data_IF_286265379135
#
_entry.id   IF_286265379135
#
_cell.length_a   1.000
_cell.length_b   1.000
_cell.length_c   1.000
_cell.angle_alpha   90.00
_cell.angle_beta   90.00
_cell.angle_gamma   90.00
#
_symmetry.space_group_name_H-M   'P 1'
#
loop_
_entity.id
_entity.type
_entity.pdbx_description
1 polymer ?
#
# COMPACT_ATOMS: atom_id res chain seq x y z
N UNK A 1 -38.63 -41.54 52.37
CA UNK A 1 -37.79 -40.32 52.31
C UNK A 1 -37.55 -40.59 50.99
N UNK A 2 -37.96 -39.94 50.20
CA UNK A 2 -37.60 -39.90 48.50
C UNK A 2 -36.79 -38.34 48.26
N UNK A 3 -36.24 -38.45 47.74
CA UNK A 3 -34.91 -37.39 47.74
C UNK A 3 -34.77 -36.99 45.78
N UNK A 4 -35.85 -36.12 45.47
CA UNK A 4 -35.45 -35.58 44.50
C UNK A 4 -34.34 -34.51 44.12
N UNK A 5 -33.66 -35.41 42.82
CA UNK A 5 -32.36 -34.39 42.45
C UNK A 5 -32.95 -33.79 41.32
N UNK A 6 -32.89 -32.25 41.37
CA UNK A 6 -32.63 -31.29 40.74
C UNK A 6 -31.89 -31.23 39.42
N UNK A 7 -31.74 -31.49 38.49
CA UNK A 7 -31.03 -31.69 37.30
C UNK A 7 -30.80 -29.74 36.85
N UNK A 8 -29.74 -29.22 37.06
CA UNK A 8 -29.82 -28.01 36.70
C UNK A 8 -29.20 -28.02 35.23
N UNK A 9 -29.53 -27.65 33.73
CA UNK A 9 -28.99 -27.59 32.74
C UNK A 9 -28.56 -26.42 32.29
N UNK A 10 -26.93 -26.00 32.01
CA UNK A 10 -26.49 -24.50 31.73
C UNK A 10 -27.20 -24.31 30.35
N UNK A 11 -27.57 -23.08 30.01
CA UNK A 11 -27.64 -22.59 29.32
C UNK A 11 -26.53 -22.15 28.71
N UNK A 12 -26.28 -23.01 27.31
CA UNK A 12 -25.14 -22.30 26.29
C UNK A 12 -25.30 -20.92 25.58
N UNK A 13 -25.01 -19.83 25.86
CA UNK A 13 -25.42 -18.80 25.30
C UNK A 13 -24.13 -18.74 24.11
N UNK A 14 -24.66 -19.17 22.80
CA UNK A 14 -23.76 -18.82 21.55
C UNK A 14 -23.04 -17.52 21.41
N UNK A 15 -22.06 -17.49 21.23
CA UNK A 15 -21.07 -16.81 20.83
C UNK A 15 -21.18 -16.75 19.35
N UNK A 16 -21.99 -16.39 18.37
CA UNK A 16 -22.27 -16.82 16.84
C UNK A 16 -22.12 -15.53 16.17
N UNK A 17 -22.22 -14.15 16.37
CA UNK A 17 -22.54 -12.91 15.72
C UNK A 17 -21.10 -12.39 14.63
N UNK A 18 -20.18 -12.72 15.11
CA UNK A 18 -18.88 -12.45 15.15
C UNK A 18 -18.24 -12.93 13.13
N UNK A 19 -18.23 -14.44 13.62
CA UNK A 19 -17.86 -15.16 12.47
C UNK A 19 -19.01 -14.84 11.46
N UNK A 20 -20.12 -14.87 11.67
CA UNK A 20 -21.14 -14.80 10.10
C UNK A 20 -21.10 -12.85 9.26
N UNK A 21 -20.35 -11.78 10.21
CA UNK A 21 -20.04 -10.82 9.29
C UNK A 21 -18.94 -11.06 8.59
N UNK A 22 -17.80 -11.45 8.97
CA UNK A 22 -16.18 -11.83 8.61
C UNK A 22 -16.37 -12.47 6.83
N UNK A 23 -17.34 -13.86 7.52
CA UNK A 23 -18.05 -14.67 6.42
C UNK A 23 -18.81 -13.74 5.50
N UNK A 24 -19.78 -13.35 5.40
CA UNK A 24 -20.46 -11.88 4.40
C UNK A 24 -19.35 -11.60 3.80
N UNK A 25 -18.37 -10.83 3.93
CA UNK A 25 -16.93 -9.96 3.22
C UNK A 25 -16.47 -11.23 2.45
N UNK A 26 -16.28 -12.01 2.96
CA UNK A 26 -15.16 -12.90 2.51
C UNK A 26 -15.42 -13.39 1.14
N UNK A 27 -17.23 -13.72 1.43
CA UNK A 27 -17.83 -14.40 0.59
C UNK A 27 -18.23 -13.32 -0.88
N UNK A 28 -18.26 -11.70 -0.53
CA UNK A 28 -18.13 -10.99 -1.44
C UNK A 28 -17.00 -10.91 -2.38
N UNK A 29 -15.98 -10.75 -1.54
CA UNK A 29 -15.02 -10.92 -2.19
C UNK A 29 -13.90 -11.69 -2.88
N UNK A 30 -14.29 -13.02 -2.47
CA UNK A 30 -14.57 -14.42 -3.47
C UNK A 30 -15.43 -14.21 -5.09
N UNK A 31 -16.36 -13.64 -4.74
CA UNK A 31 -17.58 -13.46 -6.32
C UNK A 31 -17.18 -12.63 -6.70
N UNK A 32 -16.09 -11.42 -6.41
CA UNK A 32 -15.86 -10.03 -7.22
C UNK A 32 -14.33 -10.97 -7.52
N UNK A 33 -13.54 -11.81 -7.24
CA UNK A 33 -12.50 -12.12 -7.78
C UNK A 33 -13.08 -13.12 -8.96
N UNK A 34 -13.80 -13.96 -8.34
CA UNK A 34 -13.96 -15.18 -9.46
C UNK A 34 -14.94 -14.16 -10.78
N UNK A 35 -15.27 -13.18 -10.43
CA UNK A 35 -15.97 -12.50 -11.99
C UNK A 35 -15.12 -11.45 -12.44
N UNK A 36 -13.82 -11.25 -11.81
CA UNK A 36 -12.85 -10.71 -12.43
C UNK A 36 -11.93 -11.54 -13.33
N UNK A 37 -11.54 -12.65 -13.23
CA UNK A 37 -10.88 -13.58 -13.56
C UNK A 37 -9.36 -13.57 -13.23
N UNK A 38 -9.03 -12.79 -11.90
CA UNK A 38 -7.97 -12.75 -11.17
C UNK A 38 -7.73 -13.03 -10.01
N UNK A 39 -6.52 -12.42 -9.54
CA UNK A 39 -6.18 -12.51 -8.16
C UNK A 39 -6.66 -11.74 -7.43
N UNK A 40 -7.04 -11.79 -6.25
CA UNK A 40 -7.51 -10.54 -5.42
C UNK A 40 -6.98 -10.19 -3.84
N UNK A 41 -5.95 -9.87 -3.35
CA UNK A 41 -5.64 -9.45 -1.97
C UNK A 41 -6.01 -8.62 -1.77
N UNK A 42 -6.64 -8.52 -0.28
CA UNK A 42 -7.14 -7.24 0.60
C UNK A 42 -6.75 -7.36 1.93
N UNK A 43 -6.46 -6.22 2.75
CA UNK A 43 -6.17 -6.45 4.18
C UNK A 43 -7.32 -4.84 4.09
N UNK A 44 -7.93 -5.02 5.53
CA UNK A 44 -8.76 -4.09 6.03
C UNK A 44 -8.16 -3.83 6.97
N UNK A 45 -7.44 -2.70 8.25
CA UNK A 45 -7.16 -2.54 9.14
C UNK A 45 -8.25 -1.48 9.92
N UNK A 46 -9.50 -1.76 10.98
CA UNK A 46 -10.25 -0.94 11.37
C UNK A 46 -9.24 -0.12 12.66
N UNK A 47 -9.08 1.26 12.87
CA UNK A 47 -8.38 1.60 13.81
C UNK A 47 -9.34 2.16 15.12
N UNK A 48 -9.75 1.79 15.03
CA UNK A 48 -11.37 2.11 16.00
C UNK A 48 -10.90 1.03 17.48
N UNK A 49 -10.78 -0.08 16.99
CA UNK A 49 -11.01 -1.83 17.51
C UNK A 49 -9.96 -2.40 16.96
N UNK A 50 -8.82 -2.33 16.44
CA UNK A 50 -7.87 -3.33 15.69
C UNK A 50 -8.37 -4.36 14.81
N UNK A 51 -9.59 -4.45 14.58
CA UNK A 51 -10.26 -5.31 13.83
C UNK A 51 -9.67 -5.61 12.29
N UNK A 52 -9.44 -6.51 11.64
CA UNK A 52 -9.07 -6.41 10.33
C UNK A 52 -9.71 -7.96 9.22
N UNK A 53 -10.32 -7.50 8.50
CA UNK A 53 -10.61 -8.23 6.94
C UNK A 53 -9.49 -8.52 6.30
N UNK A 54 -9.33 -9.90 6.03
CA UNK A 54 -8.12 -10.13 5.39
C UNK A 54 -8.82 -11.08 4.03
N UNK A 55 -8.40 -11.21 2.99
CA UNK A 55 -8.71 -12.06 1.57
C UNK A 55 -7.51 -12.11 0.85
N UNK A 56 -6.84 -13.21 1.16
CA UNK A 56 -5.51 -13.71 0.72
C UNK A 56 -4.30 -13.22 1.45
N UNK A 57 -4.81 -12.48 2.62
CA UNK A 57 -4.04 -11.46 3.60
C UNK A 57 -2.47 -12.19 3.35
N UNK A 58 -2.34 -13.07 3.31
CA UNK A 58 -0.94 -13.63 3.60
C UNK A 58 -0.24 -13.99 2.17
N UNK A 59 -0.62 -14.11 1.25
CA UNK A 59 -0.04 -14.44 -0.12
C UNK A 59 0.55 -13.47 -0.70
N UNK A 60 1.49 -13.33 -1.80
CA UNK A 60 2.53 -12.53 -2.21
C UNK A 60 1.65 -11.93 -3.48
N UNK A 61 2.13 -10.56 -4.06
CA UNK A 61 1.69 -9.61 -4.96
C UNK A 61 2.75 -8.96 -5.15
N UNK A 62 2.66 -9.11 -6.53
CA UNK A 62 3.69 -7.14 -7.26
C UNK A 62 2.93 -6.28 -6.72
N UNK A 63 4.20 -5.69 -5.67
CA UNK A 63 3.76 -4.14 -5.80
C UNK A 63 3.64 -3.25 -6.59
N UNK A 64 4.26 -3.26 -7.56
CA UNK A 64 4.65 -2.07 -8.47
C UNK A 64 4.77 -1.00 -8.20
N UNK A 65 4.45 0.09 -7.91
CA UNK A 65 4.34 1.55 -7.73
C UNK A 65 3.84 1.74 -6.01
N UNK A 66 3.36 1.00 -5.95
CA UNK A 66 2.75 1.15 -4.22
C UNK A 66 4.15 1.04 -3.01
N UNK A 67 5.45 0.11 -3.85
CA UNK A 67 6.67 -0.02 -2.94
C UNK A 67 7.04 1.96 -2.96
N UNK A 68 6.46 2.47 -3.87
CA UNK A 68 7.11 3.89 -3.54
C UNK A 68 6.95 4.63 -2.10
N UNK A 69 5.97 4.06 -1.66
CA UNK A 69 5.46 4.33 -0.09
C UNK A 69 6.79 4.28 0.94
N UNK A 70 7.41 3.02 0.82
CA UNK A 70 8.39 2.36 1.36
C UNK A 70 9.86 3.11 0.89
N UNK A 71 10.11 3.37 -0.09
CA UNK A 71 11.37 4.20 -0.40
C UNK A 71 11.15 5.45 -0.11
N UNK A 72 10.49 6.70 -0.26
CA UNK A 72 9.44 7.99 0.15
C UNK A 72 9.58 8.02 1.94
N UNK A 73 9.30 6.98 2.54
CA UNK A 73 9.04 7.15 3.83
C UNK A 73 10.86 6.54 4.33
N UNK A 74 11.75 5.86 3.88
CA UNK A 74 13.04 5.72 4.13
C UNK A 74 13.76 6.72 4.35
N UNK A 75 13.45 7.82 2.59
CA UNK A 75 14.41 8.75 2.85
C UNK A 75 13.89 10.17 3.64
N UNK A 76 12.80 10.11 3.96
CA UNK A 76 12.10 10.64 5.62
C UNK A 76 12.82 10.22 6.57
N UNK A 77 13.23 8.73 6.70
CA UNK A 77 13.62 8.72 8.18
C UNK A 77 14.92 8.91 8.00
N UNK A 78 15.97 8.87 7.02
CA UNK A 78 16.80 9.97 6.89
C UNK A 78 16.96 10.93 7.15
N UNK A 79 15.98 11.93 6.79
CA UNK A 79 15.91 13.23 7.11
C UNK A 79 15.71 13.50 8.63
N UNK A 80 15.33 13.12 9.65
CA UNK A 80 15.21 12.58 10.84
C UNK A 80 16.65 13.19 11.35
N UNK A 81 17.43 12.71 11.08
CA UNK A 81 18.89 12.84 11.58
C UNK A 81 19.97 14.13 10.93
N UNK A 82 19.43 14.07 9.41
CA UNK A 82 19.96 15.04 8.40
C UNK A 82 19.05 16.02 8.15
N UNK A 83 18.75 17.08 8.63
CA UNK A 83 17.70 18.13 8.64
C UNK A 83 17.99 18.77 7.25
N UNK A 84 18.71 18.82 6.38
CA UNK A 84 18.86 19.41 5.05
C UNK A 84 18.86 18.11 4.26
N UNK A 85 18.54 17.17 4.62
CA UNK A 85 18.10 16.39 3.20
C UNK A 85 17.19 16.37 2.54
N UNK A 86 16.10 16.52 2.76
CA UNK A 86 14.82 17.06 1.59
C UNK A 86 15.50 18.14 0.81
N UNK A 87 16.11 18.93 1.31
CA UNK A 87 16.30 20.11 0.04
C UNK A 87 17.85 19.88 -0.51
N UNK A 88 18.37 18.93 -0.53
CA UNK A 88 19.61 18.51 -1.49
C UNK A 88 18.98 18.26 -2.77
N UNK A 89 19.64 18.91 -3.56
CA UNK A 89 19.49 18.88 -5.17
C UNK A 89 19.89 17.62 -5.46
N UNK A 90 19.35 16.68 -6.49
CA UNK A 90 19.80 16.04 -7.19
C UNK A 90 19.71 16.02 -9.01
N UNK A 91 21.20 15.70 -9.70
CA UNK A 91 20.93 15.88 -10.80
C UNK A 91 20.09 15.17 -11.75
N UNK A 92 19.17 15.74 -12.51
CA UNK A 92 18.63 14.31 -13.51
C UNK A 92 19.18 15.06 -14.84
N UNK A 93 19.59 13.84 -15.67
CA UNK A 93 20.72 13.69 -17.19
C UNK A 93 19.14 12.76 -17.44
N UNK A 94 19.65 13.41 -18.99
CA UNK A 94 18.59 12.73 -19.94
C UNK A 94 18.77 10.88 -19.96
N UNK A 95 20.12 10.43 -19.76
CA UNK A 95 20.16 8.93 -19.14
C UNK A 95 19.43 8.39 -18.36
N UNK A 96 19.19 9.01 -17.01
CA UNK A 96 17.78 8.62 -15.71
C UNK A 96 16.75 8.64 -16.55
N UNK A 97 16.10 8.97 -17.67
CA UNK A 97 14.88 8.98 -17.88
C UNK A 97 14.45 7.39 -18.42
N UNK A 98 13.62 6.96 -17.82
CA UNK A 98 12.84 5.51 -17.67
C UNK A 98 11.43 5.71 -18.40
N UNK A 99 10.72 4.80 -18.29
CA UNK A 99 9.36 4.79 -19.43
C UNK A 99 8.10 5.54 -18.86
N UNK A 100 7.86 6.29 -17.52
CA UNK A 100 7.40 7.10 -17.32
C UNK A 100 7.87 8.01 -16.31
N UNK A 101 8.01 8.97 -16.65
CA UNK A 101 8.53 10.29 -16.07
C UNK A 101 8.11 12.03 -16.14
N UNK A 102 7.06 11.93 -15.55
CA UNK A 102 5.90 13.26 -15.99
C UNK A 102 6.52 14.55 -15.21
N UNK A 103 7.23 14.68 -14.01
CA UNK A 103 7.61 15.10 -13.41
C UNK A 103 9.29 15.37 -13.92
N UNK A 104 9.77 14.48 -13.66
CA UNK A 104 11.57 14.37 -13.71
C UNK A 104 11.71 14.85 -15.30
N UNK A 105 11.41 14.54 -16.53
CA UNK A 105 11.15 15.14 -17.53
C UNK A 105 11.19 16.36 -18.06
N UNK A 106 10.54 17.31 -17.10
CA UNK A 106 10.62 18.66 -17.46
C UNK A 106 11.74 19.65 -16.10
N UNK A 107 12.90 18.26 -16.07
CA UNK A 107 14.06 18.75 -15.22
C UNK A 107 14.76 18.74 -15.28
N UNK A 108 15.07 17.56 -16.72
CA UNK A 108 16.35 17.21 -17.14
C UNK A 108 17.56 18.21 -17.39
N UNK A 109 18.61 18.07 -17.41
CA UNK A 109 19.67 18.74 -17.57
C UNK A 109 19.75 20.39 -15.82
N UNK A 110 18.83 19.45 -15.10
CA UNK A 110 18.69 20.52 -13.98
C UNK A 110 18.95 19.80 -12.99
N UNK A 111 18.09 19.98 -11.33
CA UNK A 111 18.26 19.10 -10.42
C UNK A 111 16.64 19.65 -10.03
N UNK A 112 16.33 18.03 -8.83
CA UNK A 112 15.06 18.33 -8.13
C UNK A 112 15.64 17.73 -6.65
N UNK A 113 15.24 18.56 -5.89
CA UNK A 113 15.42 18.21 -4.73
C UNK A 113 14.66 16.81 -4.26
N UNK A 114 15.13 16.22 -2.90
CA UNK A 114 14.66 15.08 -2.45
C UNK A 114 13.00 14.85 -2.16
N UNK A 115 12.69 15.91 -1.58
CA UNK A 115 11.97 16.26 -1.07
C UNK A 115 10.06 16.44 -2.74
N UNK A 116 11.31 17.24 -3.46
CA UNK A 116 10.26 17.21 -5.13
C UNK A 116 10.22 15.67 -5.79
N UNK A 117 11.67 14.20 -5.52
CA UNK A 117 11.63 13.76 -5.89
C UNK A 117 10.24 12.76 -5.25
N UNK A 118 10.54 12.76 -3.64
CA UNK A 118 9.59 11.80 -3.06
C UNK A 118 8.26 12.29 -3.18
N UNK A 119 7.88 13.94 -3.63
CA UNK A 119 5.99 14.53 -4.30
C UNK A 119 6.27 14.12 -5.24
N UNK A 120 6.90 13.27 -6.41
CA UNK A 120 6.61 13.25 -7.66
C UNK A 120 6.78 11.60 -7.81
N UNK A 121 7.43 10.82 -7.20
CA UNK A 121 7.08 9.44 -7.04
C UNK A 121 5.85 9.32 -6.14
N UNK A 122 5.28 10.02 -5.11
CA UNK A 122 4.23 8.96 -4.61
C UNK A 122 2.79 10.21 -5.52
N UNK A 123 3.04 11.16 -6.30
CA UNK A 123 1.58 11.99 -6.32
C UNK A 123 1.42 11.71 -7.90
N UNK A 124 2.36 11.52 -8.23
CA UNK A 124 2.28 11.50 -10.14
C UNK A 124 2.85 9.56 -10.26
N UNK A 125 3.37 9.33 -9.97
CA UNK A 125 4.07 7.31 -9.25
C UNK A 125 5.50 7.79 -10.52
N UNK A 126 6.13 8.65 -10.67
CA UNK A 126 7.37 9.18 -11.58
C UNK A 126 8.44 8.07 -10.90
N UNK A 127 8.77 7.05 -12.34
CA UNK A 127 9.86 6.22 -12.20
C UNK A 127 10.90 6.91 -12.00
N UNK A 128 11.29 7.85 -12.68
CA UNK A 128 12.53 8.37 -12.67
C UNK A 128 12.88 8.93 -10.91
N UNK A 129 11.94 9.26 -10.40
CA UNK A 129 11.95 9.99 -9.25
C UNK A 129 12.51 8.56 -8.22
N UNK A 130 11.13 7.77 -8.78
CA UNK A 130 11.49 6.48 -7.44
C UNK A 130 13.22 6.03 -7.63
N UNK A 131 13.61 5.99 -8.80
CA UNK A 131 15.02 5.11 -9.02
C UNK A 131 15.83 6.42 -7.84
N UNK A 132 15.96 7.37 -8.21
CA UNK A 132 16.24 8.70 -7.54
C UNK A 132 16.90 8.38 -5.63
N UNK A 133 15.32 8.17 -5.31
CA UNK A 133 14.94 7.90 -4.26
C UNK A 133 16.01 6.15 -3.49
N UNK A 134 16.14 5.18 -4.32
CA UNK A 134 16.60 3.96 -4.77
C UNK A 134 17.61 4.75 -4.26
N UNK A 135 18.41 5.06 -5.47
CA UNK A 135 20.09 5.24 -5.35
C UNK A 135 19.96 6.21 -4.08
N UNK A 136 19.22 6.97 -3.21
CA UNK A 136 19.98 7.34 -2.19
C UNK A 136 19.78 6.92 -0.80
N UNK A 137 19.31 5.40 -1.01
CA UNK A 137 18.73 4.76 -0.10
C UNK A 137 20.51 3.57 0.01
N UNK A 138 21.02 3.67 -1.60
CA UNK A 138 22.23 2.42 -1.76
C UNK A 138 21.50 1.20 -2.43
N UNK A 139 20.41 1.62 -3.01
CA UNK A 139 19.72 0.17 -3.72
C UNK A 139 18.72 -0.18 -3.45
N UNK A 140 18.06 -1.30 -3.99
CA UNK A 140 16.80 -2.06 -4.05
C UNK A 140 17.04 -2.48 -2.01
N UNK A 141 17.74 -2.90 -1.93
CA UNK A 141 18.40 -3.60 -0.84
C UNK A 141 18.27 -2.91 0.39
N UNK A 142 18.21 -1.23 0.27
CA UNK A 142 18.52 -0.23 1.43
C UNK A 142 16.73 0.01 1.59
N UNK A 143 15.98 0.05 0.72
CA UNK A 143 14.92 0.31 0.86
C UNK A 143 14.15 -1.35 1.70
N UNK A 144 14.39 -2.21 1.02
CA UNK A 144 14.27 -3.54 2.15
C UNK A 144 14.95 -3.33 3.40
N UNK A 145 15.93 -3.17 4.21
CA UNK A 145 16.69 -2.70 4.69
C UNK A 145 15.92 -2.08 5.91
N UNK A 146 14.82 -0.60 5.21
CA UNK A 146 14.46 -0.02 5.83
C UNK A 146 13.17 -0.47 6.58
N UNK A 147 12.60 -1.49 5.60
CA UNK A 147 11.59 -2.10 5.74
C UNK A 147 11.46 -2.93 7.07
N UNK A 148 12.36 -3.92 7.23
CA UNK A 148 13.27 -4.71 8.11
C UNK A 148 12.83 -3.47 9.96
N UNK A 149 14.77 -2.57 9.39
CA UNK A 149 13.75 -1.34 10.50
C UNK A 149 12.89 -1.36 11.17
N UNK A 150 11.48 -1.03 10.63
CA UNK A 150 10.29 -0.43 10.97
C UNK A 150 9.46 -1.75 11.71
N UNK A 151 10.09 -3.53 11.26
CA UNK A 151 9.47 -4.40 11.77
C UNK A 151 8.76 -4.96 10.36
N UNK A 152 8.59 -4.93 9.39
CA UNK A 152 7.87 -5.62 8.53
C UNK A 152 9.16 -6.31 7.69
N UNK A 153 8.65 -7.77 8.22
CA UNK A 153 9.47 -8.79 7.51
C UNK A 153 8.96 -9.23 6.24
N UNK A 154 8.28 -8.84 5.62
CA UNK A 154 7.56 -9.70 4.07
C UNK A 154 7.47 -8.66 3.23
N UNK A 155 8.14 -7.69 3.22
CA UNK A 155 8.46 -6.69 1.93
C UNK A 155 9.75 -6.67 1.30
N UNK A 156 9.94 -7.11 0.39
CA UNK A 156 10.94 -7.20 -0.92
C UNK A 156 10.71 -6.46 -1.86
N UNK A 157 12.11 -5.37 -1.95
CA UNK A 157 12.60 -4.86 -3.02
C UNK A 157 13.74 -5.21 -3.74
N UNK A 158 13.88 -5.58 -4.72
CA UNK A 158 14.50 -6.50 -5.98
C UNK A 158 15.84 -6.00 -7.07
N UNK A 159 15.02 -4.55 -7.30
CA UNK A 159 14.89 -4.13 -8.51
C UNK A 159 14.69 -2.85 -8.72
N UNK A 160 14.97 -2.15 -9.74
CA UNK A 160 14.50 -0.91 -9.79
C UNK A 160 13.63 -0.48 -11.30
N UNK A 161 12.91 0.64 -11.32
CA UNK A 161 12.05 1.23 -12.43
C UNK A 161 12.77 0.91 -14.13
N UNK A 162 11.90 1.05 -14.97
CA UNK A 162 11.11 -0.22 -14.65
C UNK A 162 11.04 -1.72 -14.62
N UNK A 163 11.84 -2.48 -14.46
CA UNK A 163 11.76 -3.75 -14.30
C UNK A 163 11.32 -4.23 -12.94
N UNK A 164 10.96 -3.67 -12.39
CA UNK A 164 10.29 -3.99 -11.06
C UNK A 164 8.81 -3.89 -10.86
N UNK A 165 8.52 -3.79 -12.27
CA UNK A 165 6.55 -4.20 -12.55
C UNK A 165 6.24 -5.50 -13.36
N UNK A 166 7.20 -6.02 -13.38
CA UNK A 166 7.22 -7.34 -14.92
C UNK A 166 5.79 -8.09 -13.45
N UNK A 167 5.96 -8.10 -12.76
CA UNK A 167 4.81 -8.88 -11.74
C UNK A 167 4.73 -10.38 -12.24
N UNK A 168 5.37 -11.07 -12.24
CA UNK A 168 5.33 -12.73 -13.70
C UNK A 168 4.84 -13.50 -12.38
N UNK A 169 3.16 -13.94 -12.45
CA UNK A 169 3.07 -15.26 -11.70
C UNK A 169 4.37 -15.93 -11.49
N UNK A 170 3.90 -15.86 -9.95
CA UNK A 170 5.11 -16.71 -8.36
C UNK A 170 6.37 -16.21 -8.41
N UNK A 171 6.87 -15.43 -9.14
CA UNK A 171 8.27 -14.76 -8.64
C UNK A 171 8.21 -13.76 -7.01
N UNK A 172 8.82 -14.51 -6.54
CA UNK A 172 8.65 -13.58 -5.35
C UNK A 172 9.47 -11.81 -5.20
N UNK A 173 9.95 -11.49 -6.35
CA UNK A 173 10.33 -10.08 -6.30
C UNK A 173 9.79 -9.39 -6.26
N UNK A 174 10.57 -8.24 -5.55
CA UNK A 174 9.32 -6.82 -5.59
C UNK A 174 7.98 -7.40 -5.23
N UNK A 175 7.84 -7.90 -3.92
CA UNK A 175 6.67 -8.50 -3.59
C UNK A 175 6.18 -8.09 -1.79
N UNK A 176 5.01 -8.01 -1.74
CA UNK A 176 4.80 -8.50 -0.54
C UNK A 176 3.32 -8.73 -0.10
N UNK A 177 2.85 -8.93 0.82
CA UNK A 177 1.40 -9.62 1.07
C UNK A 177 0.13 -8.49 1.85
N UNK A 178 -0.68 -8.44 1.09
CA UNK A 178 -1.73 -7.24 1.77
C UNK A 178 -2.10 -7.03 3.53
N UNK A 179 -1.18 -8.14 4.27
CA UNK A 179 -1.35 -7.86 5.58
C UNK A 179 -0.43 -7.07 5.74
N UNK A 180 1.38 -7.38 5.39
CA UNK A 180 2.11 -6.88 6.05
C UNK A 180 2.45 -5.16 5.33
N UNK A 181 1.68 -5.33 4.42
CA UNK A 181 1.68 -3.58 4.11
C UNK A 181 0.63 -2.98 4.54
N UNK A 182 -0.47 -3.34 4.77
CA UNK A 182 -1.78 -2.52 5.61
C UNK A 182 -0.84 -2.47 7.19
N UNK A 183 -0.40 -3.23 7.90
CA UNK A 183 0.44 -2.97 9.08
C UNK A 183 1.73 -1.58 9.06
N UNK A 184 2.59 -2.02 7.72
CA UNK A 184 3.31 -0.82 7.34
C UNK A 184 2.55 0.38 7.05
N UNK A 185 1.81 0.32 6.74
CA UNK A 185 1.07 1.63 5.98
C UNK A 185 0.79 2.33 7.09
N UNK A 186 -0.14 1.54 8.50
CA UNK A 186 -0.56 1.87 9.05
C UNK A 186 0.57 2.79 10.75
N UNK A 187 1.66 2.13 10.74
CA UNK A 187 2.86 2.33 11.02
C UNK A 187 3.44 3.57 11.03
N UNK A 188 3.56 3.46 9.35
CA UNK A 188 4.20 4.84 8.90
C UNK A 188 3.31 5.99 8.92
N UNK A 189 2.18 6.19 8.58
CA UNK A 189 1.19 7.17 8.80
C UNK A 189 0.37 7.40 9.99
N UNK A 190 0.08 6.33 10.72
CA UNK A 190 -0.73 6.64 12.23
C UNK A 190 -0.13 6.25 12.98
N UNK A 191 1.10 5.83 12.92
CA UNK A 191 1.70 5.18 14.26
C UNK A 191 3.19 5.74 14.08
N UNK A 192 4.42 5.49 15.01
CA UNK A 192 5.51 5.98 15.06
C UNK A 192 6.46 5.39 14.35
N UNK A 193 6.51 4.83 13.28
CA UNK A 193 8.04 4.43 12.48
C UNK A 193 8.65 5.69 11.99
N UNK A 194 8.09 6.93 12.03
CA UNK A 194 8.60 8.05 11.52
C UNK A 194 8.20 9.01 13.02
N UNK A 195 9.29 9.98 13.06
CA UNK A 195 8.95 11.51 13.67
C UNK A 195 7.48 12.04 13.11
N UNK A 196 7.30 12.73 13.94
CA UNK A 196 5.88 13.57 14.34
C UNK A 196 5.72 14.38 12.31
N UNK A 197 6.99 15.19 12.36
CA UNK A 197 7.15 16.03 11.31
C UNK A 197 6.78 14.84 9.89
N UNK A 198 8.17 14.25 9.93
CA UNK A 198 8.11 13.47 9.04
C UNK A 198 6.67 12.53 8.35
N UNK A 199 5.99 11.70 9.36
CA UNK A 199 4.66 11.04 9.20
C UNK A 199 3.68 11.98 8.76
N UNK A 200 3.42 13.43 9.24
CA UNK A 200 2.64 14.16 8.72
C UNK A 200 2.96 14.98 7.03
N UNK A 201 4.49 15.24 6.72
CA UNK A 201 4.66 15.08 5.46
C UNK A 201 4.44 13.81 4.57
N UNK A 202 4.72 12.74 4.42
CA UNK A 202 4.41 11.55 4.38
C UNK A 202 2.61 11.55 3.35
N UNK A 203 2.00 11.73 5.27
CA UNK A 203 0.34 11.71 4.96
C UNK A 203 0.10 12.52 3.98
N UNK A 204 0.10 14.08 3.88
CA UNK A 204 0.31 15.07 2.90
C UNK A 204 0.43 14.55 1.38
N UNK A 205 1.56 14.20 1.67
CA UNK A 205 2.25 13.43 -0.62
C UNK A 205 0.43 12.67 -0.55
N UNK A 206 0.61 11.81 0.66
CA UNK A 206 -0.34 10.55 0.17
C UNK A 206 -1.89 11.04 -0.38
N UNK A 207 -2.31 12.17 0.57
CA UNK A 207 -3.28 12.89 -0.10
C UNK A 207 -3.69 13.97 -1.56
N UNK A 208 -2.66 14.42 -1.26
CA UNK A 208 -2.02 15.07 -2.96
C UNK A 208 -1.90 13.78 -3.75
N UNK A 209 -2.53 12.81 -4.03
CA UNK A 209 -2.12 11.87 -5.23
C UNK A 209 -3.05 12.23 -6.20
N UNK A 210 -2.74 11.87 -7.01
CA UNK A 210 -3.40 12.27 -8.48
C UNK A 210 -3.80 10.97 -9.50
N UNK A 211 -3.19 9.79 -8.77
CA UNK A 211 -3.31 8.58 -9.94
C UNK A 211 -4.79 7.94 -9.09
N UNK A 212 -5.38 8.29 -8.25
CA UNK A 212 -6.04 7.36 -7.19
C UNK A 212 -7.84 7.26 -7.48
N UNK A 213 -8.17 8.41 -8.61
CA UNK A 213 -9.39 8.19 -8.45
C UNK A 213 -10.44 7.84 -9.01
N UNK A 214 -9.82 6.54 -9.88
CA UNK A 214 -10.74 5.55 -10.17
C UNK A 214 -10.30 4.06 -9.40
N UNK A 215 -9.58 4.17 -8.12
CA UNK A 215 -9.48 3.03 -7.55
C UNK A 215 -10.40 3.28 -5.77
N UNK A 216 -9.50 2.69 -5.07
CA UNK A 216 -10.02 2.62 -4.19
C UNK A 216 -11.08 3.84 -3.76
N UNK A 217 -10.94 5.47 -4.34
CA UNK A 217 -11.30 6.75 -3.65
C UNK A 217 -12.76 6.45 -4.37
N UNK A 218 -13.07 5.90 -5.85
CA UNK A 218 -14.05 5.44 -6.41
C UNK A 218 -15.02 5.05 -5.71
N UNK A 219 -14.85 3.92 -4.76
CA UNK A 219 -15.84 3.06 -3.73
C UNK A 219 -15.58 3.70 -2.77
N UNK A 220 -15.84 5.24 -2.37
CA UNK A 220 -16.04 5.46 -0.60
C UNK A 220 -16.89 7.35 -1.26
N UNK A 221 -17.56 7.23 0.14
CA UNK A 221 -18.24 8.62 0.17
C UNK A 221 -16.99 9.76 -0.53
N UNK A 222 -17.66 10.73 -1.04
CA UNK A 222 -16.98 11.82 -1.42
C UNK A 222 -16.39 12.31 -0.15
N UNK A 223 -17.35 12.81 0.75
CA UNK A 223 -16.84 13.54 1.61
C UNK A 223 -15.89 12.96 2.68
N UNK A 224 -15.34 11.55 2.14
CA UNK A 224 -14.57 11.09 3.31
C UNK A 224 -12.84 11.84 2.74
N UNK A 225 -11.81 12.02 3.14
CA UNK A 225 -10.43 12.02 3.23
C UNK A 225 -9.54 10.65 2.90
N UNK A 226 -8.67 10.83 1.69
CA UNK A 226 -8.30 9.78 1.50
C UNK A 226 -6.64 9.89 1.23
N UNK A 227 -5.42 9.24 1.45
CA UNK A 227 -4.35 9.36 1.04
C UNK A 227 -4.01 8.28 0.79
N UNK A 228 -3.75 7.63 -0.53
CA UNK A 228 -3.17 6.54 -1.30
C UNK A 228 -2.18 6.60 -2.28
N UNK A 229 -1.63 5.32 -2.71
CA UNK A 229 -0.74 5.01 -3.94
C UNK A 229 -1.12 4.05 -4.38
N UNK A 230 -1.49 4.02 -5.97
CA UNK A 230 -1.78 3.14 -6.83
C UNK A 230 -0.33 2.43 -7.34
N UNK A 231 -0.63 1.07 -7.65
CA UNK A 231 0.44 0.81 -8.83
C UNK A 231 0.09 -0.07 -9.84
N UNK A 232 0.84 0.08 -10.72
CA UNK A 232 0.13 -1.26 -12.01
C UNK A 232 1.48 -1.45 -13.06
N UNK A 233 1.36 -2.79 -13.25
CA UNK A 233 2.44 -3.51 -13.85
C UNK A 233 1.73 -4.56 -15.07
N UNK A 234 2.98 -5.00 -15.24
CA UNK A 234 1.98 -6.05 -16.37
C UNK A 234 1.28 -7.10 -15.83
N UNK A 235 0.85 -8.50 -16.41
CA UNK A 235 -0.10 -9.30 -16.13
C UNK A 235 -1.24 -8.46 -15.22
N UNK A 236 -2.00 -7.33 -15.88
CA UNK A 236 -3.28 -6.34 -15.29
C UNK A 236 -3.05 -5.99 -14.54
N UNK A 237 -1.35 -6.42 -13.44
CA UNK A 237 -1.66 -5.76 -11.83
C UNK A 237 -2.16 -4.53 -11.96
N UNK A 238 -2.95 -4.46 -11.00
CA UNK A 238 -3.98 -2.94 -10.62
C UNK A 238 -4.03 -3.15 -8.97
N UNK A 239 -3.65 -2.16 -8.36
CA UNK A 239 -2.95 -1.97 -6.83
C UNK A 239 -3.59 -0.78 -6.61
N UNK A 240 -3.72 -0.40 -5.10
CA UNK A 240 -3.93 1.12 -4.41
C UNK A 240 -4.10 0.52 -3.05
N UNK A 241 -3.41 1.33 -2.30
CA UNK A 241 -2.99 1.20 -0.61
C UNK A 241 -3.65 2.58 -0.15
N UNK A 242 -4.18 2.50 0.88
CA UNK A 242 -4.71 4.17 1.29
C UNK A 242 -4.78 3.67 2.62
N UNK A 243 -4.65 5.32 3.17
CA UNK A 243 -4.65 5.44 4.55
C UNK A 243 -6.54 6.12 4.62
N UNK A 244 -7.64 5.72 4.98
CA UNK A 244 -8.82 6.27 5.11
C UNK A 244 -9.38 7.22 5.97
N UNK A 245 -9.69 8.42 6.23
CA UNK A 245 -10.32 9.43 7.60
C UNK A 245 -11.65 9.31 7.27
N UNK A 246 -12.70 8.48 7.79
CA UNK A 246 -14.13 8.82 7.42
C UNK A 246 -14.74 9.71 8.17
N UNK A 247 -15.48 10.59 8.06
CA UNK A 247 -15.70 11.64 9.11
C UNK A 247 -16.29 11.02 10.30
N UNK A 248 -15.96 11.63 11.23
CA UNK A 248 -16.57 11.64 12.47
C UNK A 248 -16.18 9.90 13.25
N UNK A 249 -15.25 9.63 12.58
CA UNK A 249 -14.95 8.08 13.20
C UNK A 249 -12.94 7.93 13.05
N UNK A 250 -12.74 6.76 13.67
CA UNK A 250 -11.16 6.61 13.57
C UNK A 250 -10.74 6.33 12.04
N UNK A 251 -9.30 6.34 11.88
CA UNK A 251 -9.01 5.95 10.12
C UNK A 251 -9.34 4.28 10.01
N UNK A 252 -9.26 4.33 8.70
CA UNK A 252 -9.21 3.06 8.20
C UNK A 252 -7.61 2.72 7.25
N UNK A 253 -7.26 1.69 7.43
CA UNK A 253 -6.36 1.78 6.31
C UNK A 253 -6.53 0.40 5.79
N UNK A 254 -6.30 0.12 4.12
CA UNK A 254 -7.30 -0.11 3.19
C UNK A 254 -5.60 -0.71 2.16
N UNK A 255 -5.46 -2.13 1.92
CA UNK A 255 -4.43 -2.57 0.80
C UNK A 255 -5.35 -3.21 -0.28
N UNK A 256 -5.17 -3.04 -1.38
CA UNK A 256 -6.18 -3.60 -2.31
C UNK A 256 -4.82 -4.06 -3.36
N UNK A 257 -4.62 -5.11 -3.54
CA UNK A 257 -3.83 -5.98 -4.67
C UNK A 257 -4.66 -6.84 -5.83
N UNK A 258 -4.55 -6.50 -7.20
CA UNK A 258 -5.29 -7.40 -7.97
C UNK A 258 -3.82 -7.93 -9.30
N UNK A 259 -4.21 -8.86 -9.67
CA UNK A 259 -3.19 -9.26 -10.47
C UNK A 259 -3.89 -10.59 -11.94
N UNK A 260 -3.74 -10.47 -13.12
CA UNK A 260 -3.91 -11.50 -13.90
C UNK A 260 -3.23 -12.67 -14.29
N UNK A 261 -3.87 -13.93 -15.39
CA UNK A 261 -2.87 -14.86 -15.61
C UNK A 261 -2.51 -14.06 -16.79
N UNK A 262 -2.62 -13.60 -17.41
CA UNK A 262 -2.00 -12.86 -18.95
C UNK A 262 -1.17 -11.51 -19.01
N UNK A 263 -0.18 -12.01 -19.53
CA UNK A 263 0.91 -10.83 -19.59
C UNK A 263 0.49 -9.51 -20.16
N UNK A 264 -0.40 -9.42 -20.90
CA UNK A 264 -0.86 -7.90 -21.76
C UNK A 264 -2.26 -7.81 -20.97
N UNK A 265 -2.70 -8.13 -19.98
CA UNK A 265 -3.93 -8.50 -19.49
C UNK A 265 -4.36 -6.69 -19.15
N UNK A 266 -5.42 -6.09 -19.17
CA UNK A 266 -5.81 -4.49 -19.18
C UNK A 266 -5.68 -4.25 -17.53
N UNK A 267 -5.13 -3.26 -17.20
CA UNK A 267 -5.93 -2.83 -15.70
C UNK A 267 -7.34 -3.04 -15.41
N UNK A 268 -7.09 -3.40 -14.13
CA UNK A 268 -8.64 -3.06 -13.38
C UNK A 268 -9.00 -2.12 -12.59
N UNK A 269 -9.07 -1.05 -12.58
CA UNK A 269 -9.40 -0.17 -11.39
C UNK A 269 -10.81 -0.30 -10.85
N UNK A 270 -11.42 -0.59 -11.34
CA UNK A 270 -12.95 -1.00 -11.00
C UNK A 270 -13.21 -2.11 -10.17
N UNK A 271 -12.15 -3.06 -10.32
CA UNK A 271 -12.19 -4.44 -9.34
C UNK A 271 -11.77 -3.71 -7.84
N UNK A 272 -10.47 -2.81 -7.50
CA UNK A 272 -10.56 -2.23 -6.67
C UNK A 272 -11.42 -1.25 -6.12
N UNK A 273 -12.23 -0.76 -6.65
CA UNK A 273 -13.13 0.05 -6.62
C UNK A 273 -14.81 -0.38 -5.42
N UNK A 274 -14.47 -1.79 -6.20
CA UNK A 274 -15.59 -2.47 -6.04
C UNK A 274 -15.44 -3.44 -4.28
N UNK A 275 -14.14 -3.58 -4.49
CA UNK A 275 -13.63 -4.45 -3.07
C UNK A 275 -13.72 -3.62 -1.95
#
# INVERSE_FOLDING_TARGET
MMFAAAACIPLLLGSAPLYAQTSAVQQKLAALEKSSGGRLGVALIDTADNTQVLYRGDERFPMCSTSKVMAAAAVLKQSETQKQLLNQPVEIKPADLVNYNPIAEKHVNGTMTLAELSAAALQYSDNTAMNKLIAQLGGPGGVTAFARAIGDETFRLDRTEPTLNTAIPGDPRDTTTPRAMAQTLRQLTLGHALGETQRAQLVTWLKGNTTGAASIRAGLPTSWTVGDKTGSGDYGTTNDIAVIWPQGRAPLVLVTYFTQPQQNAESRRDVLASA
#
